data_IF_318551616922
#
_entry.id   IF_318551616922
#
_cell.length_a   1.000
_cell.length_b   1.000
_cell.length_c   1.000
_cell.angle_alpha   90.00
_cell.angle_beta   90.00
_cell.angle_gamma   90.00
#
_symmetry.space_group_name_H-M   'P 1'
#
loop_
_entity.id
_entity.type
_entity.pdbx_description
1 polymer ?
#
# COMPACT_ATOMS: atom_id res chain seq x y z
N UNK A 1 7.34 -77.31 -19.15
CA UNK A 1 6.93 -75.71 -19.96
C UNK A 1 6.76 -74.46 -19.01
N UNK A 2 8.12 -73.81 -19.17
CA UNK A 2 8.28 -72.61 -18.84
C UNK A 2 8.65 -71.78 -19.15
N UNK A 3 7.83 -71.02 -20.40
CA UNK A 3 7.98 -69.93 -20.94
C UNK A 3 6.82 -68.80 -20.79
N UNK A 4 6.56 -68.07 -20.00
CA UNK A 4 5.89 -66.93 -19.93
C UNK A 4 6.00 -65.87 -18.15
N UNK A 5 7.54 -65.53 -18.49
CA UNK A 5 7.55 -64.75 -17.11
C UNK A 5 8.92 -63.75 -17.31
N UNK A 6 8.57 -63.47 -18.78
CA UNK A 6 10.20 -62.34 -19.02
C UNK A 6 9.38 -61.04 -19.71
N UNK A 7 7.88 -60.57 -19.84
CA UNK A 7 7.24 -59.29 -19.93
C UNK A 7 7.07 -58.59 -18.39
N UNK A 8 7.64 -58.42 -17.68
CA UNK A 8 7.82 -57.58 -16.55
C UNK A 8 9.22 -56.57 -16.11
N UNK A 9 10.22 -56.49 -17.52
CA UNK A 9 11.22 -55.62 -17.58
C UNK A 9 11.13 -54.46 -18.21
N UNK A 10 9.52 -53.76 -18.23
CA UNK A 10 9.48 -52.61 -18.80
C UNK A 10 8.90 -51.71 -18.08
N UNK A 11 8.80 -51.46 -16.79
CA UNK A 11 8.19 -50.26 -16.65
C UNK A 11 9.63 -49.55 -16.62
N UNK A 12 9.73 -48.94 -17.52
CA UNK A 12 10.77 -47.79 -16.92
C UNK A 12 10.66 -47.09 -15.65
N UNK A 13 11.98 -46.52 -15.00
CA UNK A 13 12.36 -46.47 -13.74
C UNK A 13 12.35 -44.97 -14.33
N UNK A 14 11.27 -44.34 -14.18
CA UNK A 14 11.36 -42.84 -13.50
C UNK A 14 12.38 -42.71 -12.93
N UNK A 15 13.58 -42.38 -13.24
CA UNK A 15 14.21 -41.90 -11.97
C UNK A 15 13.80 -40.36 -11.54
N UNK A 16 13.37 -40.77 -9.72
CA UNK A 16 13.70 -38.88 -9.41
C UNK A 16 14.87 -39.17 -9.29
N UNK A 17 15.04 -37.84 -9.75
CA UNK A 17 15.77 -37.07 -9.68
C UNK A 17 16.07 -36.69 -8.47
N UNK A 18 17.54 -37.05 -7.86
CA UNK A 18 17.43 -37.34 -6.15
C UNK A 18 17.96 -35.13 -6.36
N UNK A 19 17.43 -34.25 -6.30
CA UNK A 19 17.85 -33.02 -6.16
C UNK A 19 16.02 -31.99 -6.65
N UNK A 20 15.19 -32.45 -6.21
CA UNK A 20 14.06 -31.52 -6.81
C UNK A 20 14.38 -30.40 -6.28
N UNK A 21 14.38 -29.60 -7.11
CA UNK A 21 14.06 -27.77 -6.42
C UNK A 21 13.26 -27.83 -5.19
N UNK A 22 11.83 -28.41 -5.48
CA UNK A 22 10.81 -28.12 -4.12
C UNK A 22 11.46 -28.73 -2.86
N UNK A 23 12.35 -30.05 -2.89
CA UNK A 23 13.22 -30.59 -1.47
C UNK A 23 13.93 -28.87 -1.23
N UNK A 24 14.54 -28.71 -1.81
CA UNK A 24 15.35 -27.71 -1.61
C UNK A 24 14.78 -26.36 -1.02
N UNK A 25 14.09 -25.80 -1.93
CA UNK A 25 13.39 -24.69 -1.39
C UNK A 25 12.35 -25.26 0.27
N UNK A 26 12.19 -26.99 0.29
CA UNK A 26 11.42 -27.04 1.33
C UNK A 26 12.24 -27.15 2.79
N UNK A 27 13.90 -27.47 2.40
CA UNK A 27 14.87 -27.50 3.45
C UNK A 27 15.23 -25.93 3.82
N UNK A 28 15.56 -25.05 2.71
CA UNK A 28 15.79 -23.56 3.05
C UNK A 28 14.40 -23.14 4.08
N UNK A 29 13.02 -23.05 3.72
CA UNK A 29 11.98 -22.77 4.08
C UNK A 29 11.92 -23.68 5.76
N UNK A 30 12.61 -24.77 5.95
CA UNK A 30 12.38 -25.31 7.22
C UNK A 30 13.22 -24.88 8.08
N UNK A 31 14.77 -24.73 7.40
CA UNK A 31 16.11 -24.24 7.90
C UNK A 31 15.70 -22.30 8.70
N UNK A 32 15.01 -21.96 7.69
CA UNK A 32 14.58 -20.34 8.01
C UNK A 32 13.09 -20.59 9.24
N UNK A 33 12.53 -21.65 9.42
CA UNK A 33 11.58 -21.92 10.64
C UNK A 33 11.82 -22.06 11.77
N UNK A 34 13.06 -23.17 11.64
CA UNK A 34 13.43 -23.86 13.09
C UNK A 34 14.50 -22.96 13.57
N UNK A 35 15.19 -21.80 12.53
CA UNK A 35 16.45 -21.09 13.19
C UNK A 35 15.81 -19.75 13.32
N UNK A 36 15.05 -19.16 12.91
CA UNK A 36 14.93 -17.55 12.70
C UNK A 36 13.49 -17.88 13.00
N UNK A 37 12.47 -17.35 13.50
CA UNK A 37 11.26 -17.19 13.92
C UNK A 37 11.21 -15.64 12.89
N UNK A 38 10.11 -16.08 11.91
CA UNK A 38 9.51 -14.62 10.88
C UNK A 38 9.23 -13.49 11.53
N UNK A 39 9.41 -13.60 12.52
CA UNK A 39 9.60 -11.45 13.43
C UNK A 39 10.85 -11.18 12.93
N UNK A 40 12.23 -12.25 13.19
CA UNK A 40 13.77 -12.01 13.06
C UNK A 40 13.87 -11.73 11.56
N UNK A 41 13.44 -12.48 10.63
CA UNK A 41 13.11 -11.86 9.38
C UNK A 41 12.75 -10.68 8.49
N UNK A 42 11.26 -10.40 9.20
CA UNK A 42 11.09 -9.35 9.09
C UNK A 42 11.65 -7.85 9.54
N UNK A 43 12.20 -7.65 10.86
CA UNK A 43 13.58 -6.85 11.56
C UNK A 43 14.47 -7.22 10.81
N UNK A 44 15.30 -7.92 10.01
CA UNK A 44 16.44 -7.97 9.40
C UNK A 44 16.01 -7.57 7.93
N UNK A 45 14.90 -7.64 7.21
CA UNK A 45 14.75 -7.24 5.67
C UNK A 45 14.00 -5.55 6.11
N UNK A 46 13.85 -5.12 7.30
CA UNK A 46 13.55 -3.84 7.48
C UNK A 46 14.74 -3.23 7.59
N UNK A 47 15.66 -3.31 8.23
CA UNK A 47 17.35 -2.79 8.73
C UNK A 47 17.74 -3.22 6.92
N UNK A 48 17.58 -3.61 6.49
CA UNK A 48 18.13 -3.48 5.39
C UNK A 48 17.88 -3.01 4.31
N UNK A 49 16.38 -2.56 4.27
CA UNK A 49 15.78 -1.58 3.78
C UNK A 49 15.91 -0.62 4.22
N UNK A 50 16.61 -0.18 5.50
CA UNK A 50 16.90 1.21 5.62
C UNK A 50 18.30 1.51 5.77
N UNK A 51 19.03 0.53 5.77
CA UNK A 51 20.53 0.58 5.37
C UNK A 51 20.29 1.04 3.69
N UNK A 52 19.87 0.14 3.02
CA UNK A 52 20.35 0.85 1.64
C UNK A 52 19.31 2.17 1.58
N UNK A 53 18.36 2.36 1.83
CA UNK A 53 17.49 4.00 1.64
C UNK A 53 19.10 4.80 2.30
N UNK A 54 19.49 4.84 3.49
CA UNK A 54 20.30 5.76 3.74
C UNK A 54 21.61 5.65 3.23
N UNK A 55 22.16 4.38 2.75
CA UNK A 55 23.28 4.54 1.83
C UNK A 55 23.13 5.08 0.32
N UNK A 56 21.61 4.97 -0.72
CA UNK A 56 21.30 5.49 -2.01
C UNK A 56 21.17 7.45 -1.44
N UNK A 57 20.68 7.44 -0.23
CA UNK A 57 20.38 8.69 0.49
C UNK A 57 21.94 9.61 1.02
N UNK A 58 22.81 8.56 1.43
CA UNK A 58 24.06 9.64 1.25
C UNK A 58 25.10 9.24 0.03
N UNK A 59 25.02 8.79 -0.65
CA UNK A 59 25.16 8.88 -2.16
C UNK A 59 24.60 10.02 -2.95
N UNK A 60 23.82 10.09 -2.80
CA UNK A 60 23.44 11.25 -3.74
C UNK A 60 23.04 13.47 -2.93
N UNK A 61 23.50 12.65 -1.79
CA UNK A 61 23.78 13.52 -1.44
C UNK A 61 25.06 14.27 -1.01
N UNK A 62 26.10 13.44 -1.00
CA UNK A 62 27.38 13.65 -1.13
C UNK A 62 27.92 14.76 -2.26
N UNK A 63 27.31 14.69 -3.04
CA UNK A 63 27.42 15.45 -4.58
C UNK A 63 26.66 16.93 -4.35
N UNK A 64 25.63 16.88 -3.25
CA UNK A 64 24.90 18.25 -3.26
C UNK A 64 25.62 19.45 -2.08
N UNK A 65 26.18 20.26 -2.54
CA UNK A 65 26.68 21.47 -1.68
C UNK A 65 25.35 21.98 -0.90
N UNK A 66 25.82 22.08 0.48
CA UNK A 66 24.64 23.09 1.62
C UNK A 66 24.53 24.27 1.32
N UNK A 67 25.36 24.96 0.44
CA UNK A 67 25.38 26.19 0.36
C UNK A 67 24.27 26.21 -0.98
N UNK A 68 24.32 25.33 -1.87
CA UNK A 68 23.23 25.32 -2.85
C UNK A 68 21.92 25.12 -2.08
N UNK A 69 21.43 24.40 -1.46
CA UNK A 69 20.23 24.10 -0.43
C UNK A 69 20.05 24.96 0.43
N UNK A 70 21.00 25.79 0.66
CA UNK A 70 20.36 27.16 1.28
C UNK A 70 19.88 28.09 0.16
N UNK A 71 21.00 28.87 -0.91
CA UNK A 71 20.66 29.52 -1.56
C UNK A 71 19.18 28.94 -3.17
N UNK A 72 18.90 27.96 -2.99
CA UNK A 72 17.97 27.38 -3.39
C UNK A 72 16.50 27.86 -2.29
N UNK A 73 16.57 27.85 -1.29
CA UNK A 73 15.61 28.11 0.03
C UNK A 73 15.03 29.71 -0.05
N UNK A 74 16.55 30.53 -0.44
CA UNK A 74 16.66 31.75 -0.26
C UNK A 74 16.45 32.34 -1.41
N UNK A 75 16.12 31.49 -2.30
CA UNK A 75 15.89 32.12 -3.92
C UNK A 75 13.96 31.50 -4.39
N UNK A 76 13.46 30.39 -3.72
CA UNK A 76 12.67 30.41 -3.83
C UNK A 76 11.35 30.97 -3.43
N UNK A 77 10.74 31.71 -4.95
CA UNK A 77 9.49 32.74 -4.22
C UNK A 77 8.66 32.22 -3.03
N UNK A 78 8.21 33.41 -2.39
CA UNK A 78 7.27 33.07 -1.09
C UNK A 78 5.71 32.44 -1.93
N UNK A 79 5.35 32.70 -3.15
CA UNK A 79 4.79 32.41 -3.55
C UNK A 79 4.04 30.82 -3.63
N UNK A 80 5.28 30.69 -4.18
CA UNK A 80 5.45 28.70 -4.32
C UNK A 80 5.41 28.25 -3.14
N UNK A 81 5.82 28.78 -2.23
CA UNK A 81 5.70 28.16 -0.80
C UNK A 81 4.12 27.94 -0.65
N UNK A 82 3.50 29.41 -0.57
CA UNK A 82 2.81 29.46 -0.22
C UNK A 82 1.29 28.63 -0.90
N UNK A 83 1.56 28.38 -2.22
CA UNK A 83 0.70 27.27 -3.21
C UNK A 83 1.27 26.24 -2.88
N UNK A 84 2.41 25.50 -2.42
CA UNK A 84 2.33 24.67 -2.21
C UNK A 84 1.84 24.27 -0.38
N UNK A 85 1.73 24.99 0.51
CA UNK A 85 0.75 24.99 1.47
C UNK A 85 -0.44 24.64 1.62
N UNK A 86 -1.05 25.31 0.56
CA UNK A 86 -2.65 25.23 -0.33
C UNK A 86 -2.75 23.72 -0.38
N UNK A 87 -1.89 23.35 -1.16
CA UNK A 87 -2.05 22.15 -1.32
C UNK A 87 -1.86 20.69 -0.78
N UNK A 88 -0.94 20.57 0.42
CA UNK A 88 -0.86 20.36 1.30
C UNK A 88 -2.11 20.05 2.39
N UNK A 89 -2.24 21.32 2.96
CA UNK A 89 -3.60 21.94 3.51
C UNK A 89 -4.71 20.87 2.66
N UNK A 90 -5.14 21.08 1.48
CA UNK A 90 -6.05 20.49 0.61
C UNK A 90 -6.03 18.84 0.83
N UNK A 91 -4.71 18.04 0.99
CA UNK A 91 -4.29 16.82 1.01
C UNK A 91 -4.98 16.82 2.08
N UNK A 92 -4.23 17.23 3.16
CA UNK A 92 -4.85 16.73 4.97
C UNK A 92 -6.50 17.00 4.84
N UNK A 93 -7.38 18.30 4.34
CA UNK A 93 -8.65 18.42 4.33
C UNK A 93 -9.01 16.91 3.46
N UNK A 94 -8.71 16.62 2.11
CA UNK A 94 -9.34 15.11 1.84
C UNK A 94 -9.45 13.81 2.53
N UNK A 95 -7.76 13.56 3.14
CA UNK A 95 -7.58 12.81 4.49
C UNK A 95 -8.45 13.17 5.62
N UNK A 96 -9.86 14.02 6.13
CA UNK A 96 -10.62 13.89 6.46
C UNK A 96 -11.80 13.25 6.25
N UNK A 97 -12.03 13.54 4.99
CA UNK A 97 -13.39 12.56 4.34
C UNK A 97 -12.98 11.55 3.96
N UNK A 98 -11.93 10.77 4.02
CA UNK A 98 -11.35 9.31 4.18
C UNK A 98 -12.19 8.84 5.84
N UNK A 99 -11.82 9.27 6.62
CA UNK A 99 -12.37 8.97 7.80
C UNK A 99 -13.71 8.75 8.10
N UNK A 100 -14.58 10.09 7.62
CA UNK A 100 -15.96 10.36 7.80
C UNK A 100 -16.65 9.74 6.62
N UNK A 101 -15.95 9.16 5.39
CA UNK A 101 -16.40 8.04 4.51
C UNK A 101 -16.55 6.43 5.36
N UNK A 102 -15.09 6.09 5.87
CA UNK A 102 -15.05 4.63 6.69
C UNK A 102 -16.09 4.59 7.57
N UNK A 103 -16.26 5.35 8.35
CA UNK A 103 -17.16 5.96 9.66
C UNK A 103 -18.71 5.28 9.05
N UNK A 104 -19.07 6.15 8.24
CA UNK A 104 -20.01 5.58 7.69
C UNK A 104 -20.60 4.56 6.99
N UNK A 105 -19.49 3.89 6.23
CA UNK A 105 -19.59 2.34 5.65
C UNK A 105 -19.38 1.48 7.20
N UNK A 106 -18.87 1.82 7.87
CA UNK A 106 -18.83 0.85 9.43
C UNK A 106 -20.25 1.32 10.47
N UNK A 107 -21.20 1.81 9.32
CA UNK A 107 -22.39 2.16 10.24
C UNK A 107 -22.11 2.40 11.46
N UNK A 108 -21.62 3.53 11.84
CA UNK A 108 -21.70 4.44 12.56
C UNK A 108 -21.27 5.65 12.25
N UNK A 109 -22.10 6.53 11.69
CA UNK A 109 -22.74 7.60 11.77
C UNK A 109 -22.74 8.64 12.38
N UNK A 110 -23.14 8.31 13.90
CA UNK A 110 -23.12 9.32 14.82
C UNK A 110 -22.04 10.25 15.72
N UNK A 111 -20.68 9.80 15.02
CA UNK A 111 -19.90 10.50 15.03
C UNK A 111 -19.83 11.69 14.33
N UNK A 112 -19.14 13.18 14.56
CA UNK A 112 -19.99 14.31 14.29
C UNK A 112 -18.30 14.38 13.34
N UNK A 113 -18.38 15.39 12.12
CA UNK A 113 -17.53 15.57 11.41
C UNK A 113 -16.16 16.26 12.18
N UNK A 114 -16.46 16.40 13.35
CA UNK A 114 -15.39 17.57 14.05
C UNK A 114 -13.89 16.47 14.07
N UNK A 115 -14.87 15.40 15.00
CA UNK A 115 -14.42 14.24 15.74
C UNK A 115 -13.52 13.64 14.59
N UNK A 116 -14.05 13.10 13.48
CA UNK A 116 -13.18 12.68 12.47
C UNK A 116 -12.22 13.38 11.76
N UNK A 117 -12.67 14.81 11.66
CA UNK A 117 -11.33 15.43 11.18
C UNK A 117 -10.10 15.34 12.11
N UNK A 118 -10.60 15.57 13.52
CA UNK A 118 -9.36 16.17 14.47
C UNK A 118 -8.82 13.92 14.78
N UNK A 119 -9.50 13.18 14.44
CA UNK A 119 -8.83 12.11 14.58
C UNK A 119 -7.95 11.85 13.28
N UNK A 120 -8.16 12.03 12.07
CA UNK A 120 -7.85 11.88 11.12
C UNK A 120 -6.82 12.35 10.93
N UNK A 121 -6.93 14.13 10.97
CA UNK A 121 -5.48 14.82 11.21
C UNK A 121 -4.41 14.67 11.93
N UNK A 122 -4.51 14.39 13.11
CA UNK A 122 -3.56 14.03 13.72
C UNK A 122 -3.51 12.39 13.99
N UNK A 123 -4.13 11.03 13.44
CA UNK A 123 -3.45 9.99 13.11
C UNK A 123 -2.26 10.39 12.02
N UNK A 124 -3.00 11.08 10.38
CA UNK A 124 -1.99 11.17 9.51
C UNK A 124 -0.90 11.90 9.60
N UNK A 125 -0.65 13.21 10.43
CA UNK A 125 0.36 13.94 10.76
C UNK A 125 1.32 12.75 11.34
N UNK A 126 1.03 11.93 12.38
CA UNK A 126 1.89 11.28 13.54
C UNK A 126 2.19 9.98 12.31
N UNK A 127 1.12 9.72 11.86
CA UNK A 127 1.54 8.25 10.91
C UNK A 127 2.58 8.66 10.27
N UNK A 128 2.58 9.76 9.48
CA UNK A 128 3.64 9.87 7.88
C UNK A 128 4.74 10.65 8.78
N UNK A 129 4.61 10.90 9.70
CA UNK A 129 5.88 11.58 10.59
C UNK A 129 6.63 10.67 10.92
N UNK A 130 6.51 9.56 11.81
CA UNK A 130 6.77 8.58 12.60
C UNK A 130 7.15 7.55 11.87
N UNK A 131 5.88 7.07 10.59
CA UNK A 131 6.97 5.49 10.24
C UNK A 131 5.69 4.74 10.70
N UNK A 132 5.59 3.29 10.18
CA UNK A 132 4.45 2.26 10.61
C UNK A 132 3.39 3.16 10.78
N UNK A 133 2.47 3.52 9.92
CA UNK A 133 1.51 4.58 10.16
C UNK A 133 0.36 3.77 9.94
N UNK A 134 0.10 2.43 9.97
CA UNK A 134 -1.44 1.59 10.05
C UNK A 134 -1.12 1.54 12.17
N UNK A 135 0.01 1.05 12.26
CA UNK A 135 0.13 1.00 13.61
C UNK A 135 0.03 2.54 14.48
N UNK A 136 0.84 3.38 14.12
CA UNK A 136 1.15 4.60 14.86
C UNK A 136 -0.20 5.08 14.66
N UNK A 137 -0.43 5.79 13.37
CA UNK A 137 -1.91 6.07 12.98
C UNK A 137 -3.23 5.21 13.78
N UNK A 138 -2.89 4.39 13.17
CA UNK A 138 -4.15 3.26 13.71
C UNK A 138 -4.14 3.21 15.70
N UNK A 139 -3.39 3.99 16.25
CA UNK A 139 -3.10 3.53 17.74
C UNK A 139 -3.67 5.09 17.88
N UNK A 140 -3.56 6.04 16.99
CA UNK A 140 -3.76 7.54 17.83
C UNK A 140 -5.49 7.55 17.29
N UNK A 141 -5.70 6.87 16.23
CA UNK A 141 -7.44 7.14 15.69
C UNK A 141 -8.24 6.09 17.00
N UNK A 142 -7.58 4.90 17.44
CA UNK A 142 -8.01 3.97 18.55
C UNK A 142 -7.94 5.00 20.09
N UNK A 143 -7.26 5.87 20.44
CA UNK A 143 -7.31 6.83 21.60
C UNK A 143 -8.43 7.92 21.41
N UNK A 144 -8.22 8.27 20.26
CA UNK A 144 -9.66 9.42 19.77
C UNK A 144 -11.05 8.91 19.98
N UNK A 145 -11.18 7.28 19.39
CA UNK A 145 -12.62 6.81 18.72
C UNK A 145 -12.77 5.87 20.20
N UNK A 146 -12.23 5.64 20.86
CA UNK A 146 -12.36 5.27 22.02
C UNK A 146 -13.44 5.53 23.10
N UNK A 147 -12.64 7.57 23.09
CA UNK A 147 -13.65 8.13 23.96
C UNK A 147 -15.24 8.01 23.09
N UNK A 148 -14.94 7.97 22.23
CA UNK A 148 -16.38 8.13 21.54
C UNK A 148 -17.16 6.80 21.31
N UNK A 149 -16.88 5.90 22.08
CA UNK A 149 -17.63 4.38 21.74
C UNK A 149 -17.68 3.47 21.23
N UNK A 150 -16.54 3.83 20.58
CA UNK A 150 -15.57 2.74 19.30
C UNK A 150 -14.47 1.61 19.88
N UNK A 151 -15.10 0.49 19.20
CA UNK A 151 -14.16 -0.59 19.80
C UNK A 151 -13.28 -0.73 19.12
N UNK A 152 -12.01 -1.31 19.88
CA UNK A 152 -10.94 -2.01 18.74
C UNK A 152 -11.10 -2.13 17.40
N UNK A 153 -11.95 -3.01 17.32
CA UNK A 153 -12.23 -3.71 15.86
C UNK A 153 -12.87 -3.07 15.02
N UNK A 154 -13.76 -1.83 15.39
CA UNK A 154 -14.11 -0.67 14.45
C UNK A 154 -13.08 0.30 14.33
N UNK A 155 -12.17 0.19 14.70
CA UNK A 155 -10.78 1.19 14.40
C UNK A 155 -10.04 -0.02 13.55
N UNK A 156 -10.06 -0.77 13.47
CA UNK A 156 -8.94 -1.88 12.89
C UNK A 156 -9.80 -1.87 11.15
N UNK A 157 -11.40 -1.97 11.16
CA UNK A 157 -11.99 -1.87 10.08
C UNK A 157 -11.69 -0.35 9.39
N UNK A 158 -11.95 0.33 9.93
CA UNK A 158 -11.68 2.00 9.68
C UNK A 158 -10.39 1.93 9.13
N UNK A 159 -8.93 1.58 9.62
CA UNK A 159 -7.69 1.61 9.28
C UNK A 159 -8.03 0.59 7.91
N UNK A 160 -8.61 -0.29 7.76
CA UNK A 160 -8.31 -1.11 6.55
C UNK A 160 -9.30 -0.48 5.38
N UNK A 161 -10.06 0.37 5.73
CA UNK A 161 -10.81 0.79 4.47
C UNK A 161 -9.93 2.43 3.89
N UNK A 162 -9.60 2.91 4.91
CA UNK A 162 -8.37 3.88 5.03
C UNK A 162 -7.50 3.81 3.94
N UNK A 163 -6.97 2.43 4.49
CA UNK A 163 -5.84 1.75 3.97
C UNK A 163 -6.13 1.34 2.12
N UNK A 164 -7.07 0.75 2.29
CA UNK A 164 -7.51 0.25 0.88
C UNK A 164 -8.12 1.44 -0.41
N UNK A 165 -8.56 2.33 0.43
CA UNK A 165 -8.70 3.85 -0.48
C UNK A 165 -7.75 4.15 -0.66
N UNK A 166 -6.53 4.46 0.07
CA UNK A 166 -5.13 5.15 -0.37
C UNK A 166 -4.52 3.72 -1.61
N UNK A 167 -4.71 2.49 -1.35
CA UNK A 167 -4.30 2.23 -1.88
C UNK A 167 -4.91 2.00 -3.74
N UNK A 168 -6.25 2.19 -3.68
CA UNK A 168 -6.68 1.99 -4.97
C UNK A 168 -6.70 3.50 -5.37
N UNK A 169 -6.44 4.35 -4.71
CA UNK A 169 -6.16 6.22 -5.06
C UNK A 169 -4.38 5.19 -6.35
N UNK A 170 -3.79 5.25 -5.17
CA UNK A 170 -2.34 4.84 -6.17
C UNK A 170 -2.57 3.94 -6.77
N UNK A 171 -2.40 2.86 -7.11
CA UNK A 171 -2.68 2.25 -7.80
C UNK A 171 -3.63 2.74 -9.20
N UNK A 172 -4.51 3.27 -9.41
CA UNK A 172 -5.39 4.26 -10.38
C UNK A 172 -4.36 5.41 -10.54
N UNK A 173 -3.64 5.99 -10.07
CA UNK A 173 -3.14 6.99 -10.49
C UNK A 173 -1.47 6.75 -11.32
N UNK A 174 -0.84 5.69 -10.16
CA UNK A 174 0.01 5.24 -11.06
C UNK A 174 0.10 4.22 -12.29
N UNK A 175 -0.92 3.89 -12.17
CA UNK A 175 -1.93 3.32 -13.28
C UNK A 175 -1.78 3.70 -14.75
N UNK A 176 -2.80 5.10 -14.52
CA UNK A 176 -2.92 5.97 -15.67
C UNK A 176 -1.85 6.82 -16.12
N UNK A 177 -1.13 7.29 -14.86
CA UNK A 177 0.05 8.05 -15.15
C UNK A 177 1.16 7.37 -16.21
N UNK A 178 1.85 6.24 -15.80
CA UNK A 178 2.61 4.97 -16.59
C UNK A 178 1.96 4.73 -18.05
N UNK A 179 0.36 4.98 -18.05
CA UNK A 179 -0.09 4.85 -19.35
C UNK A 179 -0.41 5.76 -19.90
N UNK A 180 -0.01 6.92 -19.69
CA UNK A 180 -0.13 8.31 -20.64
C UNK A 180 0.99 8.78 -20.95
N UNK A 181 2.67 8.24 -20.19
CA UNK A 181 3.39 8.95 -20.24
C UNK A 181 4.72 7.71 -19.39
N UNK A 182 4.66 6.48 -20.46
CA UNK A 182 5.53 5.39 -19.97
C UNK A 182 7.09 5.39 -20.05
N UNK A 183 7.47 6.74 -21.16
CA UNK A 183 8.87 7.45 -20.88
C UNK A 183 9.54 7.69 -19.39
N UNK A 184 8.18 8.63 -19.06
CA UNK A 184 8.06 8.82 -17.49
C UNK A 184 9.26 7.98 -16.94
N UNK A 185 8.28 7.05 -16.40
CA UNK A 185 8.50 6.04 -15.70
C UNK A 185 9.54 4.90 -15.99
N UNK A 186 9.81 4.66 -17.66
CA UNK A 186 11.22 4.01 -17.94
C UNK A 186 12.21 5.50 -17.67
N UNK A 187 12.50 6.20 -17.87
CA UNK A 187 13.36 7.34 -17.25
C UNK A 187 13.97 6.68 -15.59
N UNK A 188 13.07 6.90 -14.96
CA UNK A 188 13.26 6.27 -13.39
C UNK A 188 13.43 4.58 -12.76
N UNK A 189 12.74 4.11 -13.90
CA UNK A 189 12.79 2.46 -13.22
C UNK A 189 14.28 2.03 -13.81
N UNK A 190 14.47 2.45 -15.26
CA UNK A 190 15.36 2.18 -16.17
C UNK A 190 14.79 0.66 -16.90
N UNK A 191 13.84 0.63 -16.57
CA UNK A 191 12.98 -0.93 -17.31
C UNK A 191 12.38 -0.55 -18.64
N UNK A 192 12.02 -1.68 -19.34
CA UNK A 192 12.08 -1.24 -21.02
C UNK A 192 9.93 -1.02 -20.64
N UNK A 193 9.68 -0.06 -21.60
CA UNK A 193 8.61 0.52 -22.19
C UNK A 193 7.49 -0.04 -22.14
N UNK A 194 7.66 -1.25 -22.84
CA UNK A 194 6.56 -2.51 -23.02
C UNK A 194 6.76 -3.05 -21.02
N UNK A 195 7.45 -3.16 -20.89
CA UNK A 195 7.32 -3.79 -19.26
C UNK A 195 6.25 -3.18 -18.18
N UNK A 196 6.90 -1.85 -18.49
CA UNK A 196 5.68 -0.56 -17.80
C UNK A 196 4.34 -0.05 -18.17
N UNK A 197 4.43 -0.51 -19.80
CA UNK A 197 3.22 -0.61 -19.95
C UNK A 197 2.02 -1.89 -20.07
N UNK A 198 2.79 -2.87 -19.76
CA UNK A 198 2.11 -4.00 -19.74
C UNK A 198 1.97 -4.36 -18.34
N UNK A 199 2.87 -3.65 -17.08
CA UNK A 199 2.06 -3.39 -15.78
C UNK A 199 1.36 -2.58 -15.26
N UNK A 200 1.46 -1.85 -16.31
CA UNK A 200 0.10 -0.30 -15.78
C UNK A 200 -1.41 -0.96 -16.50
N UNK A 201 -1.20 -1.95 -17.56
CA UNK A 201 -2.37 -2.70 -17.84
C UNK A 201 -3.08 -3.22 -17.05
N UNK A 202 -2.39 -4.33 -16.61
CA UNK A 202 -2.01 -5.41 -15.44
C UNK A 202 -3.52 -4.76 -14.56
N UNK A 203 -2.57 -3.86 -13.41
CA UNK A 203 -2.71 -3.01 -12.17
C UNK A 203 -4.10 -2.67 -12.48
N UNK A 204 -4.80 -1.73 -13.82
CA UNK A 204 -5.81 -1.04 -14.01
C UNK A 204 -6.99 -1.96 -14.31
N UNK A 205 -6.85 -3.59 -15.28
CA UNK A 205 -7.23 -4.71 -15.17
C UNK A 205 -7.74 -4.97 -14.41
N UNK A 206 -6.53 -5.43 -12.78
CA UNK A 206 -7.20 -5.73 -11.49
C UNK A 206 -8.00 -5.02 -11.42
N UNK A 207 -7.68 -3.75 -11.23
CA UNK A 207 -8.15 -2.19 -10.57
C UNK A 207 -9.89 -2.44 -10.65
N UNK A 208 -10.29 -2.94 -12.10
CA UNK A 208 -11.46 -2.70 -12.78
C UNK A 208 -12.61 -3.76 -12.58
N UNK A 209 -11.44 -5.20 -12.52
CA UNK A 209 -12.10 -6.31 -12.14
C UNK A 209 -12.80 -5.99 -10.19
N UNK A 210 -11.85 -6.15 -9.53
CA UNK A 210 -11.99 -5.59 -8.00
C UNK A 210 -13.39 -4.53 -8.12
N UNK A 211 -12.86 -3.57 -8.58
CA UNK A 211 -14.26 -2.87 -8.65
C UNK A 211 -15.63 -3.07 -9.34
N UNK A 212 -16.08 -3.94 -10.29
CA UNK A 212 -16.41 -4.27 -11.20
C UNK A 212 -16.95 -5.87 -10.04
N UNK A 213 -16.21 -6.54 -9.14
CA UNK A 213 -16.74 -7.62 -8.57
C UNK A 213 -17.65 -6.90 -7.28
N UNK A 214 -16.93 -5.93 -6.63
CA UNK A 214 -17.51 -5.09 -5.71
C UNK A 214 -19.21 -4.50 -5.33
N UNK A 215 -18.88 -4.16 -7.67
CA UNK A 215 -20.46 -3.66 -7.66
C UNK A 215 -21.40 -4.62 -7.84
N UNK A 216 -20.84 -6.63 -7.53
CA UNK A 216 -22.18 -6.95 -8.18
C UNK A 216 -22.76 -7.38 -6.81
N UNK A 217 -22.27 -7.24 -6.38
CA UNK A 217 -22.84 -7.88 -4.42
C UNK A 217 -22.12 -7.00 -3.33
N UNK A 218 -23.39 -6.30 -2.10
CA UNK A 218 -22.56 -5.59 -1.16
C UNK A 218 -22.26 -7.29 -0.39
N UNK A 219 -20.72 -7.30 -0.48
CA UNK A 219 -20.23 -8.14 0.22
C UNK A 219 -19.61 -7.61 2.02
N UNK A 220 -19.67 -8.55 2.38
CA UNK A 220 -19.38 -9.19 3.72
C UNK A 220 -18.05 -9.80 3.95
N UNK A 221 -16.61 -9.07 4.47
CA UNK A 221 -15.18 -9.94 4.31
C UNK A 221 -15.31 -9.82 5.56
N UNK A 222 -15.28 -11.37 6.32
CA UNK A 222 -14.98 -11.79 7.77
C UNK A 222 -15.82 -12.51 8.36
N UNK A 223 -15.26 -13.38 9.28
CA UNK A 223 -16.03 -14.17 10.48
C UNK A 223 -16.34 -13.41 11.48
N UNK A 224 -17.69 -13.81 11.57
CA UNK A 224 -18.16 -12.97 12.79
C UNK A 224 -18.48 -11.92 13.44
N UNK A 225 -17.04 -11.73 14.15
CA UNK A 225 -16.82 -10.27 15.21
C UNK A 225 -16.00 -9.11 13.96
N UNK A 226 -15.39 -9.83 12.86
CA UNK A 226 -14.28 -9.03 12.28
C UNK A 226 -15.00 -8.93 10.99
N UNK A 227 -16.51 -9.09 10.51
CA UNK A 227 -17.13 -8.64 9.50
C UNK A 227 -17.26 -6.89 8.97
N UNK A 228 -15.94 -6.98 7.90
CA UNK A 228 -16.24 -5.45 7.34
C UNK A 228 -16.92 -5.93 6.01
N UNK A 229 -17.90 -4.29 6.44
CA UNK A 229 -18.69 -4.38 4.94
C UNK A 229 -17.89 -3.98 4.26
N UNK A 230 -17.82 -3.93 2.79
CA UNK A 230 -16.82 -3.53 1.98
C UNK A 230 -18.10 -2.50 1.54
N UNK A 231 -17.24 -1.61 0.97
CA UNK A 231 -18.13 -0.65 0.74
C UNK A 231 -18.44 -0.21 -0.48
N UNK A 232 -20.01 -0.11 -1.26
CA UNK A 232 -20.67 -0.54 -2.12
C UNK A 232 -20.06 0.53 -3.57
N UNK A 233 -20.54 -0.20 -4.56
CA UNK A 233 -19.95 0.85 -5.87
C UNK A 233 -19.72 2.14 -6.31
N UNK A 234 -20.75 2.49 -5.83
CA UNK A 234 -20.31 4.18 -5.65
C UNK A 234 -19.80 4.81 -4.58
N UNK A 235 -19.68 4.25 -3.59
CA UNK A 235 -18.80 4.51 -2.46
C UNK A 235 -17.29 4.24 -3.08
N UNK A 236 -17.14 3.25 -3.64
CA UNK A 236 -15.62 2.82 -4.36
C UNK A 236 -15.04 3.82 -5.07
N UNK A 237 -15.96 4.14 -6.21
CA UNK A 237 -15.71 5.58 -6.83
C UNK A 237 -15.15 6.60 -5.98
N UNK A 238 -15.91 6.82 -5.58
CA UNK A 238 -15.96 7.91 -4.06
C UNK A 238 -14.42 7.79 -3.44
N UNK A 239 -14.27 6.81 -2.80
CA UNK A 239 -13.15 6.78 -2.21
C UNK A 239 -11.54 7.12 -3.36
N UNK A 240 -11.71 6.49 -4.79
CA UNK A 240 -10.66 6.52 -5.59
C UNK A 240 -10.76 7.84 -5.61
N UNK A 241 -11.81 8.73 -6.29
CA UNK A 241 -11.79 9.94 -6.54
C UNK A 241 -11.46 10.83 -5.49
N UNK A 242 -11.24 10.23 -4.15
CA UNK A 242 -10.81 11.11 -2.60
C UNK A 242 -9.46 10.66 -3.01
N UNK A 243 -8.95 9.71 -3.59
CA UNK A 243 -7.36 8.92 -3.11
C UNK A 243 -6.84 9.73 -4.57
N UNK A 244 -7.28 10.21 -5.49
CA UNK A 244 -6.45 10.48 -6.50
C UNK A 244 -6.51 12.44 -6.26
N UNK A 245 -7.38 12.44 -5.92
CA UNK A 245 -7.21 13.89 -5.10
C UNK A 245 -6.24 14.33 -4.38
N UNK A 246 -5.98 13.73 -3.10
CA UNK A 246 -5.28 13.27 -2.50
C UNK A 246 -3.95 13.10 -2.81
N UNK A 247 -3.70 12.67 -3.63
CA UNK A 247 -2.33 11.73 -4.48
C UNK A 247 -1.89 12.52 -5.30
N UNK A 248 -2.97 13.93 -6.27
CA UNK A 248 -2.87 15.33 -6.67
C UNK A 248 -2.30 16.27 -6.01
N UNK A 249 -3.00 16.63 -5.01
CA UNK A 249 -2.22 17.69 -3.89
C UNK A 249 -1.16 17.04 -3.56
N UNK A 250 -0.62 15.67 -3.05
CA UNK A 250 0.78 15.66 -2.81
C UNK A 250 1.67 16.49 -4.15
N UNK A 251 1.33 15.62 -5.32
CA UNK A 251 1.93 15.81 -6.52
C UNK A 251 2.47 17.30 -7.16
N UNK A 252 1.41 18.28 -6.42
CA UNK A 252 1.38 19.70 -7.11
C UNK A 252 1.81 20.37 -5.80
N UNK A 253 1.96 19.69 -4.81
CA UNK A 253 2.61 20.27 -3.42
C UNK A 253 4.16 20.33 -3.55
N UNK A 254 4.83 19.09 -4.40
CA UNK A 254 6.28 18.49 -5.04
C UNK A 254 6.87 19.53 -5.91
N UNK A 255 5.54 19.73 -7.23
CA UNK A 255 5.85 20.49 -8.34
C UNK A 255 5.86 21.93 -8.00
#
# INVERSE_FOLDING_TARGET
MQRRRDDRGRAETIAAEPGSLMDRLRVAAQAIDDNIGWHRIGVMLSVCIIAIACFVLFRTLRDIDLREVLNAIETTRPRNILIAALFVAAGYFTLTFYDLFALRNIGKPHIGYRIAAMAGFTSYAVGHNIGASAFTGGAVRYRIYSLHGLSAVDVAKLCFITGLTFWLGNATVLGLGILYTPRSASAIDQLPIWFNRTAAVVTLAVLMAYVAWVWKTPRRVGHSTWEVTLPNGPLTLLQIGIGVMDLACCALAMY
#
